data_IF_861573382611
#
_entry.id   IF_861573382611
#
_cell.length_a   1.000
_cell.length_b   1.000
_cell.length_c   1.000
_cell.angle_alpha   90.00
_cell.angle_beta   90.00
_cell.angle_gamma   90.00
#
_symmetry.space_group_name_H-M   'P 1'
#
loop_
_entity.id
_entity.type
_entity.pdbx_description
1 polymer ?
#
# COMPACT_ATOMS: atom_id res chain seq x y z
N UNK A 1 13.22 2.09 -12.83
CA UNK A 1 11.89 2.94 -12.67
C UNK A 1 11.39 4.16 -13.95
N UNK A 2 12.84 4.75 -13.93
CA UNK A 2 12.65 5.62 -15.85
C UNK A 2 11.46 4.56 -16.60
N UNK A 3 11.58 3.44 -17.04
CA UNK A 3 10.76 3.04 -18.15
C UNK A 3 9.24 2.92 -17.37
N UNK A 4 9.30 2.94 -15.98
CA UNK A 4 7.59 2.65 -15.62
C UNK A 4 6.87 4.01 -15.26
N UNK A 5 7.27 5.16 -15.37
CA UNK A 5 6.90 6.37 -14.99
C UNK A 5 7.30 7.50 -16.38
N UNK A 6 8.19 6.82 -17.48
CA UNK A 6 8.68 7.81 -18.81
C UNK A 6 7.53 7.54 -19.79
N UNK A 7 7.18 8.45 -19.97
CA UNK A 7 5.80 8.55 -20.74
C UNK A 7 4.51 8.38 -20.78
N UNK A 8 4.27 8.23 -19.29
CA UNK A 8 3.08 8.99 -18.62
C UNK A 8 2.19 10.45 -18.47
N UNK A 9 1.25 10.13 -18.88
CA UNK A 9 0.78 11.47 -18.76
C UNK A 9 0.73 12.40 -17.66
N UNK A 10 0.75 13.59 -17.05
CA UNK A 10 1.25 13.83 -15.88
C UNK A 10 0.18 14.06 -15.67
N UNK A 11 -0.15 13.11 -14.50
CA UNK A 11 -1.25 13.07 -13.15
C UNK A 11 -0.94 14.93 -12.16
N UNK A 12 -1.73 15.19 -12.29
CA UNK A 12 -2.06 16.56 -11.30
C UNK A 12 -0.67 17.34 -12.14
N UNK A 13 -0.07 17.76 -13.41
CA UNK A 13 0.48 18.70 -14.05
C UNK A 13 2.17 18.28 -13.95
N UNK A 14 2.68 17.15 -13.37
CA UNK A 14 4.35 17.07 -13.50
C UNK A 14 3.93 15.67 -14.21
N UNK A 15 5.00 15.63 -15.38
CA UNK A 15 5.51 14.02 -15.82
C UNK A 15 6.43 13.33 -15.18
N UNK A 16 6.34 11.86 -15.23
CA UNK A 16 7.10 11.07 -14.24
C UNK A 16 9.06 11.69 -14.95
N UNK A 17 9.25 12.38 -15.83
CA UNK A 17 10.75 12.03 -16.15
C UNK A 17 10.68 13.42 -15.50
N UNK A 18 9.87 14.66 -14.94
CA UNK A 18 10.22 15.93 -14.52
C UNK A 18 10.57 15.32 -13.11
N UNK A 19 9.81 14.53 -12.65
CA UNK A 19 9.31 14.05 -10.97
C UNK A 19 10.90 13.40 -10.87
N UNK A 20 11.41 12.82 -12.09
CA UNK A 20 12.76 12.07 -11.68
C UNK A 20 14.11 13.09 -11.31
N UNK A 21 14.05 14.03 -12.40
CA UNK A 21 14.99 15.35 -12.10
C UNK A 21 14.81 15.70 -10.51
N UNK A 22 13.81 16.12 -10.09
CA UNK A 22 12.96 16.98 -8.88
C UNK A 22 13.77 15.72 -7.78
N UNK A 23 13.46 14.51 -7.87
CA UNK A 23 13.19 13.39 -6.87
C UNK A 23 14.94 13.90 -5.82
N UNK A 24 15.92 13.81 -6.54
CA UNK A 24 16.95 13.95 -5.69
C UNK A 24 16.94 14.77 -4.63
N UNK A 25 16.52 16.28 -5.16
CA UNK A 25 16.34 17.55 -4.36
C UNK A 25 14.91 17.18 -3.23
N UNK A 26 14.23 16.42 -3.68
CA UNK A 26 12.68 16.10 -2.51
C UNK A 26 13.84 15.28 -1.59
N UNK A 27 13.88 14.49 -1.69
CA UNK A 27 14.52 13.35 -0.60
C UNK A 27 15.71 14.28 0.27
N UNK A 28 16.67 14.80 -0.47
CA UNK A 28 17.52 15.74 0.77
C UNK A 28 16.37 16.52 1.43
N UNK A 29 15.62 17.94 1.30
CA UNK A 29 14.72 18.42 1.96
C UNK A 29 14.04 17.64 2.73
N UNK A 30 13.44 16.38 2.50
CA UNK A 30 12.49 15.67 3.21
C UNK A 30 13.25 15.39 4.66
N UNK A 31 14.73 14.92 4.44
CA UNK A 31 15.82 14.40 4.63
C UNK A 31 16.10 15.16 5.99
N UNK A 32 16.26 16.70 5.53
CA UNK A 32 16.53 17.90 6.50
C UNK A 32 15.71 18.22 7.26
N UNK A 33 14.10 18.03 6.90
CA UNK A 33 12.80 18.67 7.67
C UNK A 33 12.32 17.40 8.76
N UNK A 34 13.00 16.25 8.50
CA UNK A 34 13.09 14.87 9.61
C UNK A 34 14.13 14.50 10.29
N UNK A 35 15.16 15.22 10.19
CA UNK A 35 16.74 14.65 10.61
C UNK A 35 16.93 13.08 10.52
N UNK A 36 16.90 12.82 9.00
CA UNK A 36 17.25 11.89 8.52
C UNK A 36 18.52 11.80 7.65
N UNK A 37 19.24 10.32 8.63
CA UNK A 37 20.42 9.59 7.84
C UNK A 37 19.66 8.81 6.63
N UNK A 38 20.42 8.81 5.96
CA UNK A 38 20.27 7.87 4.17
C UNK A 38 20.85 6.54 5.06
N UNK A 39 20.99 5.56 4.63
CA UNK A 39 21.28 4.15 5.40
C UNK A 39 22.21 3.39 3.82
N UNK A 40 23.22 3.72 3.88
CA UNK A 40 24.37 3.13 2.75
C UNK A 40 23.81 1.61 2.15
N UNK A 41 24.05 1.23 1.46
CA UNK A 41 23.61 -0.38 0.82
C UNK A 41 24.51 -1.35 1.47
N UNK A 42 24.24 -2.45 2.02
CA UNK A 42 25.07 -3.61 2.53
C UNK A 42 26.36 -4.02 1.30
N UNK A 43 25.92 -3.86 0.16
CA UNK A 43 26.82 -4.29 -0.91
C UNK A 43 26.98 -3.22 -1.87
N UNK A 44 28.45 -3.21 -2.46
CA UNK A 44 28.83 -1.98 -3.20
C UNK A 44 27.98 -1.54 -4.29
N UNK A 45 27.38 -0.16 -3.94
CA UNK A 45 26.59 0.72 -4.31
C UNK A 45 26.84 1.61 -3.95
N UNK A 46 26.65 2.64 -5.18
CA UNK A 46 26.80 3.84 -4.57
C UNK A 46 24.99 5.27 -4.52
N UNK A 47 25.43 5.64 -3.55
CA UNK A 47 23.93 6.42 -2.90
C UNK A 47 22.99 5.27 -2.24
N UNK A 48 22.03 6.14 -1.59
CA UNK A 48 21.46 5.47 -0.05
C UNK A 48 20.47 4.03 -0.92
N UNK A 49 20.64 2.82 0.19
CA UNK A 49 19.57 2.01 -0.20
C UNK A 49 18.13 2.02 -0.16
N UNK A 50 17.92 2.03 -1.09
CA UNK A 50 16.38 2.18 -1.80
C UNK A 50 16.02 1.03 -2.41
N UNK A 51 14.32 1.46 -2.64
CA UNK A 51 13.28 0.18 -3.30
C UNK A 51 12.23 1.11 -3.80
N UNK A 52 11.91 0.58 -5.21
CA UNK A 52 10.19 1.27 -5.53
C UNK A 52 9.09 0.65 -5.55
N UNK A 53 7.95 1.45 -5.58
CA UNK A 53 6.54 0.85 -6.04
C UNK A 53 6.26 1.10 -7.31
N UNK A 54 5.02 1.34 -8.08
CA UNK A 54 4.81 1.76 -9.49
C UNK A 54 4.83 2.73 -9.60
N UNK A 55 4.84 3.93 -8.41
CA UNK A 55 5.00 5.22 -8.45
C UNK A 55 5.52 6.20 -7.27
N UNK A 56 6.49 5.58 -6.57
CA UNK A 56 6.99 6.01 -5.42
C UNK A 56 8.63 5.36 -5.13
N UNK A 57 9.25 5.91 -4.40
CA UNK A 57 10.91 5.49 -4.19
C UNK A 57 10.99 5.52 -2.44
N UNK A 58 10.87 4.55 -2.05
CA UNK A 58 11.07 3.91 -0.45
C UNK A 58 12.69 4.03 -0.60
N UNK A 59 13.13 4.91 0.25
CA UNK A 59 14.73 5.03 0.86
C UNK A 59 14.65 4.90 2.69
N UNK A 60 15.63 3.37 2.72
CA UNK A 60 16.15 3.51 3.65
C UNK A 60 16.63 4.41 4.38
N UNK A 61 15.96 4.89 5.92
CA UNK A 61 16.66 6.15 6.41
C UNK A 61 17.09 5.63 8.32
N UNK A 62 17.85 6.26 8.70
CA UNK A 62 17.39 6.42 10.38
C UNK A 62 17.54 7.98 11.05
N UNK A 63 16.66 7.94 11.32
CA UNK A 63 16.09 9.05 12.78
C UNK A 63 16.90 8.97 13.99
N UNK A 64 17.89 9.89 14.11
CA UNK A 64 18.76 9.19 15.43
C UNK A 64 19.19 7.72 15.16
N UNK A 65 18.75 7.05 16.35
CA UNK A 65 18.92 5.15 16.49
C UNK A 65 17.68 5.04 15.69
N UNK A 66 16.72 5.46 15.64
CA UNK A 66 15.50 4.51 14.73
C UNK A 66 15.35 4.33 13.42
N UNK A 67 15.43 3.02 12.96
CA UNK A 67 15.21 2.63 11.75
C UNK A 67 14.06 3.30 11.14
N UNK A 68 13.83 4.09 9.79
CA UNK A 68 12.66 4.58 9.40
C UNK A 68 12.41 4.37 8.04
N UNK A 69 11.34 4.61 7.18
CA UNK A 69 11.68 4.20 5.97
C UNK A 69 10.82 5.59 5.08
N UNK A 70 11.33 6.28 4.32
CA UNK A 70 11.01 7.58 3.88
C UNK A 70 10.51 7.23 2.75
N UNK A 71 8.86 7.41 2.39
CA UNK A 71 8.24 6.99 0.99
C UNK A 71 8.15 8.29 0.69
N UNK A 72 8.54 8.58 -1.08
CA UNK A 72 8.41 9.75 -1.83
C UNK A 72 7.68 9.46 -3.34
N UNK A 73 6.46 9.91 -3.55
CA UNK A 73 5.29 9.66 -4.39
C UNK A 73 5.01 10.46 -5.35
N UNK A 74 5.47 9.72 -7.02
CA UNK A 74 4.86 10.64 -7.55
C UNK A 74 3.37 10.96 -7.58
N UNK A 75 3.14 12.69 -8.37
CA UNK A 75 1.55 12.60 -7.46
C UNK A 75 0.91 12.40 -8.34
N UNK A 76 -0.11 11.60 -8.06
CA UNK A 76 -1.27 10.91 -8.35
C UNK A 76 -2.39 10.86 -7.66
N UNK A 77 -3.74 10.84 -8.30
CA UNK A 77 -5.08 10.85 -7.39
C UNK A 77 -5.00 10.32 -6.13
N UNK A 78 -4.91 8.59 -6.56
CA UNK A 78 -4.61 7.64 -5.32
C UNK A 78 -3.51 7.98 -4.44
N UNK A 79 -2.26 8.58 -4.38
CA UNK A 79 -1.90 8.70 -3.47
C UNK A 79 -2.10 10.04 -2.51
N UNK A 80 -3.13 10.78 -2.75
CA UNK A 80 -3.23 11.84 -1.90
C UNK A 80 -3.95 11.75 -0.80
N UNK A 81 -5.18 11.38 -0.45
CA UNK A 81 -5.19 10.39 0.71
C UNK A 81 -4.53 9.41 1.66
N UNK A 82 -3.14 8.73 0.96
CA UNK A 82 -2.90 8.43 1.64
C UNK A 82 -2.14 8.33 3.10
N UNK A 83 -1.63 9.05 3.22
CA UNK A 83 -1.26 9.71 5.07
C UNK A 83 -2.65 9.46 5.58
N UNK A 84 -3.81 9.39 5.36
CA UNK A 84 -5.03 9.69 6.08
C UNK A 84 -5.47 8.29 6.31
N UNK A 85 -5.40 7.62 5.10
CA UNK A 85 -5.13 5.94 5.88
C UNK A 85 -4.51 5.30 6.11
N UNK A 86 -3.16 5.54 6.13
CA UNK A 86 -2.23 5.41 7.16
C UNK A 86 -2.06 5.44 8.67
N UNK A 87 -2.60 7.35 8.70
CA UNK A 87 -3.14 7.72 10.14
C UNK A 87 -4.36 6.60 10.86
N UNK A 88 -5.72 6.34 10.02
CA UNK A 88 -6.81 5.71 10.39
C UNK A 88 -6.02 4.57 10.68
N UNK A 89 -5.41 3.39 9.54
CA UNK A 89 -5.31 1.82 10.33
C UNK A 89 -3.43 1.99 11.46
N UNK A 90 -2.90 3.18 11.68
CA UNK A 90 -2.20 3.11 12.92
C UNK A 90 -1.42 1.98 13.01
N UNK A 91 -0.80 1.08 12.65
CA UNK A 91 -0.17 0.29 12.52
C UNK A 91 -1.29 -1.07 12.52
N UNK A 92 -2.45 -1.98 12.48
CA UNK A 92 -3.09 -2.43 12.33
C UNK A 92 -3.48 -3.41 10.94
N UNK A 93 -2.26 -3.89 10.78
CA UNK A 93 -2.38 -4.50 9.17
C UNK A 93 -2.00 -3.76 8.37
N UNK A 94 -1.44 -2.19 8.58
CA UNK A 94 -0.58 -1.49 8.00
C UNK A 94 0.73 -0.63 8.38
N UNK A 95 1.95 -0.48 7.92
CA UNK A 95 2.85 0.17 8.26
C UNK A 95 2.45 1.83 9.20
N UNK A 96 3.40 1.76 10.07
CA UNK A 96 2.78 2.91 10.87
C UNK A 96 3.44 4.02 10.41
N UNK A 97 2.62 5.13 9.80
CA UNK A 97 2.79 6.50 9.76
C UNK A 97 3.48 7.37 10.87
N UNK A 98 4.77 7.76 10.74
CA UNK A 98 5.39 8.80 11.69
C UNK A 98 5.31 10.15 11.49
N UNK A 99 5.19 10.43 10.13
CA UNK A 99 5.26 11.84 9.42
C UNK A 99 4.67 12.17 7.87
N UNK A 100 3.96 12.86 7.75
CA UNK A 100 3.96 13.02 6.65
C UNK A 100 4.04 14.64 5.91
N UNK A 101 4.18 14.89 4.81
CA UNK A 101 4.20 16.25 3.66
C UNK A 101 3.45 15.78 2.54
N UNK A 102 2.40 16.10 2.79
CA UNK A 102 1.30 15.90 1.66
C UNK A 102 1.43 16.88 0.22
N UNK A 103 2.39 17.98 0.87
CA UNK A 103 2.88 18.82 -0.07
C UNK A 103 3.88 18.27 -0.83
N UNK A 104 4.67 17.79 -0.60
CA UNK A 104 5.99 17.43 -1.11
C UNK A 104 5.38 15.67 -1.46
N UNK A 105 4.20 14.79 -1.30
CA UNK A 105 3.69 13.78 -1.63
C UNK A 105 4.83 12.72 -0.69
N UNK A 106 5.63 13.03 0.46
CA UNK A 106 6.07 12.16 1.01
C UNK A 106 5.70 11.60 2.46
N UNK A 107 5.85 11.06 2.50
CA UNK A 107 5.47 9.81 4.35
C UNK A 107 7.22 9.57 4.63
N UNK A 108 6.78 9.85 6.04
CA UNK A 108 7.89 8.81 6.93
C UNK A 108 7.53 8.03 7.63
N UNK A 109 7.82 6.50 7.44
CA UNK A 109 7.19 5.22 7.91
C UNK A 109 8.45 4.65 8.78
N UNK A 110 7.56 3.80 9.94
CA UNK A 110 8.30 2.77 10.20
C UNK A 110 9.02 1.73 8.86
N UNK A 111 10.17 1.25 9.50
CA UNK A 111 10.61 0.53 8.42
C UNK A 111 10.39 -0.62 8.67
N UNK A 112 10.01 -1.70 7.68
CA UNK A 112 9.78 -3.06 7.24
C UNK A 112 10.88 -3.43 7.16
N UNK A 113 10.77 -4.81 7.21
CA UNK A 113 12.04 -5.65 6.03
C UNK A 113 11.63 -6.08 5.12
N UNK A 114 12.77 -4.97 4.50
CA UNK A 114 11.88 -5.38 2.62
C UNK A 114 13.10 -6.92 2.44
N UNK A 115 13.62 -7.26 2.63
CA UNK A 115 13.91 -8.49 2.23
C UNK A 115 12.89 -9.53 2.19
N UNK A 116 11.60 -9.25 2.58
CA UNK A 116 10.61 -10.29 3.35
C UNK A 116 9.10 -9.98 2.05
N UNK A 117 9.68 -10.03 0.78
CA UNK A 117 8.27 -10.23 0.13
C UNK A 117 6.72 -10.70 0.43
N UNK A 118 5.91 -10.55 0.01
CA UNK A 118 4.52 -11.04 0.60
C UNK A 118 4.17 -11.88 -1.15
N UNK A 119 4.91 -11.51 -1.88
CA UNK A 119 4.54 -12.52 -3.46
C UNK A 119 4.67 -13.85 -2.87
N UNK A 120 5.42 -14.43 -1.96
CA UNK A 120 5.26 -15.99 -1.89
C UNK A 120 4.55 -16.06 -0.18
N UNK A 121 3.69 -15.16 0.05
CA UNK A 121 2.91 -15.43 0.75
C UNK A 121 1.47 -16.49 0.80
N UNK A 122 1.17 -17.22 1.06
CA UNK A 122 -0.07 -18.56 1.26
C UNK A 122 -1.49 -17.41 0.50
N UNK A 123 -1.91 -18.06 -0.96
CA UNK A 123 -3.16 -16.78 -1.64
C UNK A 123 -4.20 -16.84 -0.73
N UNK A 124 -4.80 -18.06 0.04
CA UNK A 124 -5.60 -18.43 1.13
C UNK A 124 -5.14 -17.37 2.20
N UNK A 125 -4.51 -17.52 3.12
CA UNK A 125 -3.74 -16.74 4.16
C UNK A 125 -3.79 -15.26 3.94
N UNK A 126 -3.19 -14.70 2.51
CA UNK A 126 -3.55 -13.21 1.94
C UNK A 126 -4.81 -12.65 1.80
N UNK A 127 -5.57 -13.83 1.48
CA UNK A 127 -7.72 -13.40 1.32
C UNK A 127 -8.10 -12.97 2.94
N UNK A 128 -7.47 -14.24 3.97
CA UNK A 128 -8.04 -13.97 5.17
C UNK A 128 -7.70 -12.88 6.11
N UNK A 129 -6.47 -12.56 6.14
CA UNK A 129 -5.83 -11.02 6.29
C UNK A 129 -6.34 -9.77 5.87
N UNK A 130 -6.33 -9.91 4.41
CA UNK A 130 -7.01 -8.27 3.19
C UNK A 130 -8.96 -8.41 4.22
N UNK A 131 -9.47 -9.98 3.94
CA UNK A 131 -10.89 -10.09 4.39
C UNK A 131 -10.83 -9.52 5.78
N UNK A 132 -10.75 -9.85 6.56
CA UNK A 132 -10.73 -9.34 7.95
C UNK A 132 -10.40 -7.95 8.42
N UNK A 133 -9.61 -7.17 7.49
CA UNK A 133 -9.08 -5.56 7.68
C UNK A 133 -9.17 -5.09 6.96
N UNK A 134 -10.56 -5.39 5.78
CA UNK A 134 -11.42 -4.68 5.01
C UNK A 134 -12.78 -4.71 5.82
N UNK A 135 -13.40 -5.64 6.51
CA UNK A 135 -14.18 -5.69 7.27
C UNK A 135 -14.23 -4.84 8.88
N UNK A 136 -13.04 -5.09 9.52
CA UNK A 136 -12.95 -4.05 10.16
C UNK A 136 -12.95 -2.67 10.32
N UNK A 137 -12.12 -2.05 9.01
CA UNK A 137 -12.41 -0.58 8.49
C UNK A 137 -13.76 -0.17 8.23
N UNK A 138 -14.63 -1.02 7.51
CA UNK A 138 -15.97 -0.80 7.44
C UNK A 138 -16.74 -1.01 8.42
N UNK A 139 -16.94 -2.10 9.34
CA UNK A 139 -17.10 -1.60 10.91
C UNK A 139 -17.18 -0.86 11.39
N UNK A 140 -15.89 0.05 11.76
CA UNK A 140 -15.06 0.86 12.45
C UNK A 140 -15.88 2.46 12.16
N UNK A 141 -15.79 2.30 10.60
CA UNK A 141 -16.07 3.71 9.70
C UNK A 141 -17.77 4.05 10.16
N UNK A 142 -18.75 2.75 10.04
CA UNK A 142 -19.82 3.02 9.69
C UNK A 142 -20.40 2.59 11.03
N UNK A 143 -19.94 2.35 12.05
CA UNK A 143 -20.17 1.83 13.27
C UNK A 143 -21.03 1.11 13.51
N UNK A 144 -20.68 0.07 12.40
CA UNK A 144 -21.70 -1.33 12.33
C UNK A 144 -20.92 -2.37 13.42
N UNK A 145 -21.97 -3.58 13.66
CA UNK A 145 -21.21 -4.53 14.50
C UNK A 145 -20.91 -5.34 13.41
N UNK A 146 -19.31 -5.90 14.24
CA UNK A 146 -17.92 -6.47 13.19
C UNK A 146 -18.99 -7.95 12.81
N UNK A 147 -19.34 -8.94 13.80
CA UNK A 147 -19.93 -9.98 13.86
C UNK A 147 -20.75 -9.49 12.32
N UNK A 148 -21.82 -9.21 12.34
CA UNK A 148 -22.71 -8.79 11.38
C UNK A 148 -22.01 -8.26 9.80
N UNK A 149 -21.24 -7.54 10.36
CA UNK A 149 -20.26 -7.20 8.95
C UNK A 149 -19.80 -7.93 8.42
N UNK A 150 -19.20 -9.18 9.09
CA UNK A 150 -18.37 -10.58 8.56
C UNK A 150 -19.58 -11.51 7.86
N UNK A 151 -20.34 -11.72 8.86
CA UNK A 151 -21.69 -12.49 8.52
C UNK A 151 -22.17 -11.80 6.60
N UNK A 152 -22.74 -10.76 6.84
CA UNK A 152 -23.16 -9.85 5.67
C UNK A 152 -21.64 -10.21 4.04
N UNK A 153 -20.60 -9.83 4.41
CA UNK A 153 -19.66 -9.76 3.67
C UNK A 153 -19.85 -11.42 2.69
N UNK A 154 -19.81 -12.64 4.20
CA UNK A 154 -20.02 -13.83 3.02
C UNK A 154 -20.91 -14.26 2.99
N UNK A 155 -22.72 -13.53 2.77
CA UNK A 155 -23.92 -13.87 2.36
C UNK A 155 -23.73 -12.95 1.07
N UNK A 156 -23.05 -12.10 0.57
CA UNK A 156 -22.39 -11.17 -0.08
C UNK A 156 -21.67 -11.55 -1.27
N UNK A 157 -20.69 -12.45 -1.06
CA UNK A 157 -19.85 -13.38 -1.53
C UNK A 157 -20.84 -14.57 -2.43
N UNK A 158 -21.36 -15.13 -1.51
CA UNK A 158 -22.09 -16.41 -1.80
C UNK A 158 -22.91 -15.77 -2.83
N UNK A 159 -24.25 -14.97 -2.26
CA UNK A 159 -24.99 -14.08 -3.30
C UNK A 159 -24.50 -13.77 -4.70
N UNK A 160 -22.74 -13.12 -4.62
CA UNK A 160 -22.52 -12.76 -6.04
C UNK A 160 -22.15 -14.04 -6.53
N UNK A 161 -21.60 -14.87 -6.14
CA UNK A 161 -21.29 -16.31 -7.15
C UNK A 161 -22.25 -17.19 -7.63
N UNK A 162 -23.54 -16.51 -7.17
CA UNK A 162 -24.83 -17.31 -7.52
C UNK A 162 -25.01 -16.78 -8.84
N UNK A 163 -25.28 -15.14 -8.51
CA UNK A 163 -25.38 -14.48 -9.70
C UNK A 163 -24.83 -14.41 -10.50
N UNK A 164 -23.47 -14.63 -10.39
CA UNK A 164 -23.01 -14.50 -11.80
C UNK A 164 -22.79 -16.54 -12.17
N UNK A 165 -22.78 -17.36 -11.66
CA UNK A 165 -23.23 -18.66 -12.37
C UNK A 165 -24.74 -18.70 -12.74
N UNK A 166 -25.52 -17.96 -12.28
CA UNK A 166 -27.27 -17.86 -13.05
C UNK A 166 -27.21 -17.25 -14.39
N UNK A 167 -25.94 -16.27 -14.82
CA UNK A 167 -25.95 -15.78 -15.97
C UNK A 167 -25.97 -16.70 -17.25
N UNK A 168 -25.56 -15.87 -18.65
CA UNK A 168 -25.84 -16.78 -19.59
C UNK A 168 -24.75 -17.40 -20.46
N UNK A 169 -23.66 -16.88 -19.96
CA UNK A 169 -22.16 -16.89 -19.93
C UNK A 169 -21.27 -16.72 -18.85
N UNK A 170 -21.12 -17.73 -17.73
CA UNK A 170 -20.69 -17.06 -17.06
C UNK A 170 -19.30 -17.52 -16.43
N UNK A 171 -18.50 -16.42 -16.12
CA UNK A 171 -17.31 -16.31 -15.53
C UNK A 171 -17.04 -17.80 -14.32
N UNK A 172 -16.37 -18.96 -14.57
CA UNK A 172 -16.31 -19.91 -13.40
C UNK A 172 -15.22 -19.19 -12.85
N UNK A 173 -14.22 -18.05 -13.02
CA UNK A 173 -12.59 -18.46 -12.61
C UNK A 173 -13.46 -17.32 -11.55
N UNK A 174 -14.41 -16.36 -11.78
CA UNK A 174 -15.07 -15.38 -10.73
C UNK A 174 -15.74 -16.02 -9.89
N UNK A 175 -16.81 -17.33 -10.00
CA UNK A 175 -17.34 -18.07 -9.31
C UNK A 175 -16.55 -18.69 -8.58
N UNK A 176 -15.44 -19.30 -8.37
CA UNK A 176 -14.60 -19.82 -8.05
C UNK A 176 -14.06 -19.36 -6.95
N UNK A 177 -13.48 -18.20 -7.38
CA UNK A 177 -12.64 -17.15 -6.84
C UNK A 177 -13.82 -16.96 -4.91
N UNK A 178 -14.85 -16.45 -5.74
CA UNK A 178 -15.90 -16.56 -4.92
C UNK A 178 -16.43 -17.19 -3.58
N UNK A 179 -16.55 -18.90 -4.41
CA UNK A 179 -16.52 -19.64 -3.36
C UNK A 179 -15.59 -19.84 -2.48
N UNK A 180 -14.22 -19.62 -2.95
CA UNK A 180 -13.17 -19.74 -2.18
C UNK A 180 -13.08 -18.62 -1.19
N UNK A 181 -12.95 -17.13 -1.33
CA UNK A 181 -13.38 -16.47 -0.35
C UNK A 181 -14.63 -16.91 0.87
N UNK A 182 -15.83 -17.40 0.28
CA UNK A 182 -16.91 -17.42 1.28
C UNK A 182 -16.18 -18.68 2.23
N UNK A 183 -15.46 -19.83 1.70
CA UNK A 183 -15.09 -20.63 2.50
C UNK A 183 -13.72 -20.31 3.48
N UNK A 184 -12.90 -19.42 3.04
CA UNK A 184 -11.96 -18.86 3.75
C UNK A 184 -12.80 -17.86 4.90
N UNK A 185 -14.17 -17.36 4.89
CA UNK A 185 -14.48 -16.64 5.69
C UNK A 185 -15.48 -17.65 6.95
N UNK A 186 -15.66 -18.66 6.58
CA UNK A 186 -15.70 -19.94 7.58
C UNK A 186 -15.32 -20.71 8.74
N UNK A 187 -14.23 -20.30 8.10
CA UNK A 187 -12.84 -20.99 8.81
C UNK A 187 -12.32 -20.41 10.21
#
# INVERSE_FOLDING_TARGET
MQEVIEGRPPALWISGSQWLVDLPRLLTECADRWDLRFVEPSARGTGPQLWHGGAAVIVACRQGRRPVALKVTWPHPQARHEHLALRHWAGHGAVNLLAADPSRWALLLERLDGDRSLEAAPLLEAWEVIGGLRADVVAGTAHLDEDRVRAWSLVRAVRRALDEADTADPDLAVVSRLITIAKAMTQ
#
